data_IF_351141396987
#
_entry.id   IF_351141396987
#
_cell.length_a   1.000
_cell.length_b   1.000
_cell.length_c   1.000
_cell.angle_alpha   90.00
_cell.angle_beta   90.00
_cell.angle_gamma   90.00
#
_symmetry.space_group_name_H-M   'P 1'
#
loop_
_entity.id
_entity.type
_entity.pdbx_description
1 polymer ?
#
# COMPACT_ATOMS: atom_id res chain seq x y z
N UNK A 1 12.21 7.96 15.22
CA UNK A 1 10.32 7.41 14.64
C UNK A 1 10.06 8.99 14.33
N UNK A 2 9.59 9.20 13.00
CA UNK A 2 9.33 10.38 13.06
C UNK A 2 7.51 10.46 13.28
N UNK A 3 6.97 11.87 13.79
CA UNK A 3 5.98 11.86 13.87
C UNK A 3 4.39 11.46 13.10
N UNK A 4 3.61 10.36 13.72
CA UNK A 4 2.60 9.93 12.56
C UNK A 4 1.44 10.83 12.48
N UNK A 5 1.15 11.61 13.34
CA UNK A 5 0.09 12.57 13.76
C UNK A 5 0.30 14.05 14.42
N UNK A 6 -0.27 14.91 14.05
CA UNK A 6 -0.18 16.24 14.35
C UNK A 6 -1.55 17.19 14.65
N UNK A 7 -1.69 17.62 15.75
CA UNK A 7 -2.50 18.75 16.36
C UNK A 7 -2.86 19.95 15.82
N UNK A 8 -4.31 19.51 15.02
CA UNK A 8 -4.79 21.11 14.62
C UNK A 8 -5.72 21.77 15.33
N UNK A 9 -5.68 23.42 14.93
CA UNK A 9 -6.61 23.67 15.99
C UNK A 9 -7.69 23.73 14.74
N UNK A 10 -9.05 23.21 14.51
CA UNK A 10 -10.15 23.34 13.29
C UNK A 10 -11.09 24.34 14.02
N UNK A 11 -11.91 25.21 13.24
CA UNK A 11 -13.36 25.18 13.23
C UNK A 11 -14.53 24.40 12.50
N UNK A 12 -15.16 23.79 13.39
CA UNK A 12 -16.50 23.01 12.74
C UNK A 12 -17.58 23.52 12.64
N UNK A 13 -18.61 23.33 11.63
CA UNK A 13 -19.62 23.48 11.28
C UNK A 13 -20.33 22.51 11.55
N UNK A 14 -21.83 22.73 12.24
CA UNK A 14 -22.60 21.82 12.13
C UNK A 14 -23.96 22.00 11.46
N UNK A 15 -24.97 21.49 10.76
CA UNK A 15 -26.35 21.83 10.70
C UNK A 15 -26.98 20.85 11.28
N UNK A 16 -28.03 21.33 12.12
CA UNK A 16 -28.91 20.77 12.88
C UNK A 16 -30.45 21.45 12.21
N UNK A 17 -31.80 20.64 11.61
CA UNK A 17 -32.73 20.99 11.58
C UNK A 17 -32.88 22.65 10.65
N UNK A 18 -31.92 22.42 9.74
CA UNK A 18 -31.64 23.53 9.03
C UNK A 18 -30.84 24.93 9.75
N UNK A 19 -30.14 24.75 11.05
CA UNK A 19 -29.58 25.79 11.72
C UNK A 19 -28.13 25.65 11.99
N UNK A 20 -27.08 26.49 11.40
CA UNK A 20 -25.91 26.50 11.37
C UNK A 20 -25.14 26.64 12.69
N UNK A 21 -24.58 25.85 13.38
CA UNK A 21 -23.63 26.03 14.32
C UNK A 21 -22.34 26.32 14.16
N UNK A 22 -21.13 27.13 14.97
CA UNK A 22 -20.53 27.18 14.67
C UNK A 22 -19.17 26.75 15.81
N UNK A 23 -18.00 26.13 15.73
CA UNK A 23 -17.53 25.91 16.96
C UNK A 23 -16.03 25.85 16.62
N UNK A 24 -15.38 25.73 18.01
CA UNK A 24 -13.71 25.41 17.92
C UNK A 24 -13.33 24.53 18.57
N UNK A 25 -12.25 23.49 17.99
CA UNK A 25 -11.97 22.14 18.75
C UNK A 25 -10.62 22.08 18.12
N UNK A 26 -9.89 21.10 19.31
CA UNK A 26 -8.68 20.04 18.33
C UNK A 26 -9.22 19.14 17.75
N UNK A 27 -8.49 18.98 17.09
CA UNK A 27 -8.71 17.97 15.97
C UNK A 27 -7.11 17.25 15.98
N UNK A 28 -6.49 15.85 15.03
CA UNK A 28 -5.55 15.35 14.93
C UNK A 28 -5.83 14.97 13.58
N UNK A 29 -4.59 15.23 12.48
CA UNK A 29 -4.05 15.19 11.31
C UNK A 29 -3.20 14.06 10.97
N UNK A 30 -3.51 13.57 10.02
CA UNK A 30 -2.19 12.76 9.81
C UNK A 30 -1.16 13.27 8.72
N UNK A 31 0.33 13.30 9.71
CA UNK A 31 1.29 13.72 8.95
C UNK A 31 1.33 13.34 7.48
N UNK A 32 2.14 13.95 6.65
CA UNK A 32 2.52 13.88 5.58
C UNK A 32 3.55 14.47 4.79
N UNK A 33 4.61 13.93 4.48
CA UNK A 33 5.98 14.86 4.23
C UNK A 33 6.64 13.94 3.23
N UNK A 34 7.40 14.91 2.75
CA UNK A 34 8.04 14.10 1.50
C UNK A 34 9.41 13.03 1.68
N UNK A 35 9.32 12.21 0.74
CA UNK A 35 10.59 11.13 1.32
C UNK A 35 11.50 11.13 -0.15
N UNK A 36 12.64 12.08 -0.34
CA UNK A 36 13.44 11.61 -1.64
C UNK A 36 14.43 10.42 -1.40
N UNK A 37 14.07 9.72 -2.26
CA UNK A 37 14.94 8.21 -2.39
C UNK A 37 15.57 8.58 -3.53
N UNK A 38 17.03 8.41 -2.83
CA UNK A 38 17.95 8.06 -3.85
C UNK A 38 18.57 6.77 -4.08
N UNK A 39 19.51 6.33 -4.81
CA UNK A 39 20.40 5.59 -5.16
C UNK A 39 21.72 5.75 -5.63
N UNK A 40 22.69 5.05 -4.93
CA UNK A 40 23.84 5.62 -5.19
C UNK A 40 24.17 7.02 -4.56
N UNK A 41 23.42 7.82 -4.24
CA UNK A 41 23.78 9.35 -4.24
C UNK A 41 22.83 10.10 -4.87
N UNK A 42 22.34 9.18 -5.76
CA UNK A 42 21.15 9.95 -7.31
C UNK A 42 20.00 9.78 -7.08
N UNK A 43 19.47 11.35 -7.17
CA UNK A 43 17.57 10.87 -7.12
C UNK A 43 16.88 10.04 -7.90
N UNK A 44 16.38 9.05 -6.78
CA UNK A 44 15.37 7.90 -8.01
C UNK A 44 13.75 8.49 -8.29
N UNK A 45 13.29 8.72 -6.85
CA UNK A 45 12.39 9.38 -6.99
C UNK A 45 11.68 10.71 -5.37
N UNK A 46 10.64 11.02 -5.34
CA UNK A 46 10.15 11.94 -4.13
C UNK A 46 8.28 11.59 -4.10
N UNK A 47 8.28 10.91 -3.24
CA UNK A 47 7.25 10.63 -3.12
C UNK A 47 6.30 11.40 -1.59
N UNK A 48 5.20 11.73 -1.03
CA UNK A 48 4.53 12.11 -0.02
C UNK A 48 4.30 10.81 1.05
N UNK A 49 4.80 10.82 2.08
CA UNK A 49 4.40 9.14 2.72
C UNK A 49 3.60 9.73 4.40
N UNK A 50 3.57 8.82 4.81
CA UNK A 50 3.17 9.65 6.49
C UNK A 50 4.74 8.60 6.86
N UNK A 51 5.22 9.69 8.00
CA UNK A 51 6.50 9.15 8.54
C UNK A 51 6.66 7.83 9.15
N UNK A 52 7.60 6.73 9.08
CA UNK A 52 8.02 5.44 9.83
C UNK A 52 7.43 4.66 8.62
N UNK A 53 8.18 3.54 8.89
CA UNK A 53 8.96 2.15 8.24
C UNK A 53 9.23 2.72 6.39
N UNK A 54 9.89 3.47 6.49
CA UNK A 54 10.56 4.16 5.24
C UNK A 54 11.48 3.26 4.47
N UNK A 55 12.64 2.29 5.44
CA UNK A 55 13.28 1.11 4.98
C UNK A 55 11.83 0.00 3.93
N UNK A 56 11.01 -0.31 4.37
CA UNK A 56 10.16 -0.94 4.34
C UNK A 56 9.53 -0.32 3.02
N UNK A 57 9.15 0.56 3.36
CA UNK A 57 8.39 1.15 1.68
C UNK A 57 9.55 1.42 0.93
N UNK A 58 10.26 1.53 1.05
CA UNK A 58 11.49 1.44 -0.77
C UNK A 58 11.58 0.33 -0.62
N UNK A 59 11.90 -0.62 0.03
CA UNK A 59 12.21 -1.87 -0.60
C UNK A 59 11.07 -2.71 -1.11
N UNK A 60 9.70 -2.15 -1.06
CA UNK A 60 8.13 -2.72 -1.77
C UNK A 60 8.16 -1.82 -2.93
N UNK A 61 8.48 -0.17 -2.88
CA UNK A 61 8.89 0.51 -4.22
C UNK A 61 9.64 -0.46 -5.36
N UNK A 62 10.58 -0.50 -4.64
CA UNK A 62 12.11 -0.91 -5.53
C UNK A 62 11.94 -2.57 -6.14
N UNK A 63 11.32 -3.30 -5.34
CA UNK A 63 10.36 -4.56 -5.69
C UNK A 63 9.32 -4.51 -6.39
N UNK A 64 8.18 -3.45 -6.30
CA UNK A 64 7.20 -3.45 -7.58
C UNK A 64 7.57 -3.20 -8.80
N UNK A 65 8.67 -2.29 -8.65
CA UNK A 65 9.13 -1.57 -10.11
C UNK A 65 10.27 -2.56 -10.54
N UNK A 66 10.64 -3.67 -10.03
CA UNK A 66 11.64 -4.99 -10.47
C UNK A 66 12.76 -4.39 -10.58
N UNK A 67 13.20 -3.76 -9.86
CA UNK A 67 14.27 -2.89 -9.68
C UNK A 67 15.45 -3.97 -8.81
N UNK A 68 14.70 -4.59 -7.34
CA UNK A 68 15.33 -5.40 -7.18
C UNK A 68 14.29 -6.79 -6.51
N UNK A 69 15.32 -7.80 -6.51
CA UNK A 69 14.72 -9.37 -6.47
C UNK A 69 14.39 -9.61 -5.13
N UNK A 70 15.79 -9.03 -4.12
CA UNK A 70 15.96 -9.74 -3.03
C UNK A 70 16.15 -8.54 -1.92
N UNK A 71 16.31 -8.91 -0.92
CA UNK A 71 16.74 -7.48 0.40
C UNK A 71 18.62 -7.28 0.28
N UNK A 72 19.05 -8.14 0.20
CA UNK A 72 20.54 -8.39 -0.67
C UNK A 72 20.97 -7.76 -1.73
N UNK A 73 19.77 -7.46 -2.38
CA UNK A 73 20.35 -6.02 -3.50
C UNK A 73 20.48 -4.88 -2.84
N UNK A 74 20.14 -4.73 -1.71
CA UNK A 74 20.24 -3.17 -0.80
C UNK A 74 21.42 -3.73 -0.15
N UNK A 75 22.67 -3.10 -0.14
CA UNK A 75 23.73 -2.98 0.56
C UNK A 75 23.85 -2.81 1.82
N UNK A 76 23.29 -0.98 2.10
CA UNK A 76 23.22 -0.06 2.42
C UNK A 76 22.12 0.76 2.52
N UNK A 77 21.25 1.34 3.47
CA UNK A 77 20.30 2.08 3.39
C UNK A 77 20.18 3.03 4.35
N UNK A 78 20.46 4.24 4.31
CA UNK A 78 20.85 5.31 5.39
C UNK A 78 19.85 6.44 5.51
N UNK A 79 19.49 7.11 6.28
CA UNK A 79 19.17 8.16 6.18
C UNK A 79 19.94 9.49 6.19
N UNK A 80 20.32 9.96 4.82
CA UNK A 80 20.89 11.30 4.76
C UNK A 80 20.79 12.39 5.87
N UNK A 81 21.91 12.92 6.44
CA UNK A 81 21.21 14.10 7.34
C UNK A 81 20.61 14.98 6.58
N UNK A 82 19.28 15.30 6.75
CA UNK A 82 18.76 16.54 6.09
C UNK A 82 18.97 18.03 6.49
N UNK A 83 19.04 18.63 5.75
CA UNK A 83 19.55 20.39 5.82
C UNK A 83 18.41 20.78 6.86
N UNK A 84 19.03 21.59 8.15
CA UNK A 84 18.06 21.96 8.79
C UNK A 84 17.51 23.05 8.79
N UNK A 85 16.38 22.83 7.42
CA UNK A 85 15.21 24.11 7.46
C UNK A 85 14.91 25.10 8.66
N UNK A 86 15.41 26.00 8.48
CA UNK A 86 15.10 26.63 9.66
C UNK A 86 13.56 27.78 9.02
N UNK A 87 12.19 27.16 10.03
CA UNK A 87 11.20 27.45 9.01
C UNK A 87 10.78 28.79 9.67
N UNK A 88 11.96 29.89 9.55
CA UNK A 88 11.44 31.24 10.67
C UNK A 88 11.16 31.31 11.88
N UNK A 89 10.68 30.03 12.35
CA UNK A 89 9.67 30.12 13.99
C UNK A 89 11.11 29.89 15.24
N UNK A 90 12.32 29.66 14.51
CA UNK A 90 13.23 29.60 15.50
C UNK A 90 13.60 27.78 15.69
N UNK A 91 12.38 26.95 15.26
CA UNK A 91 12.59 25.43 15.67
C UNK A 91 13.70 25.04 14.44
N UNK A 92 14.78 24.07 14.52
CA UNK A 92 16.23 23.41 13.56
C UNK A 92 15.02 22.28 13.68
N UNK A 93 13.99 21.59 12.44
CA UNK A 93 12.92 20.57 12.08
C UNK A 93 14.99 19.88 11.35
N UNK A 94 15.11 18.52 12.01
CA UNK A 94 15.69 18.00 10.95
C UNK A 94 14.83 16.78 10.58
N UNK A 95 14.83 17.08 9.03
CA UNK A 95 14.24 16.23 8.01
C UNK A 95 14.88 15.36 7.77
N UNK A 96 14.53 14.51 8.03
CA UNK A 96 15.20 12.60 8.09
C UNK A 96 14.11 12.36 6.89
N UNK A 97 13.99 12.99 5.75
CA UNK A 97 13.34 12.92 4.38
C UNK A 97 14.17 13.18 3.31
N UNK A 98 15.34 12.71 3.45
CA UNK A 98 16.15 12.06 2.18
C UNK A 98 16.60 10.47 2.73
N UNK A 99 16.52 9.67 2.06
CA UNK A 99 17.28 8.28 2.18
C UNK A 99 17.83 7.64 0.68
N UNK A 100 19.12 7.74 0.94
CA UNK A 100 20.32 6.68 0.75
C UNK A 100 20.38 5.31 0.45
N UNK A 101 20.16 5.02 -0.40
CA UNK A 101 20.55 3.44 -0.62
C UNK A 101 21.68 3.09 -1.64
N UNK A 102 22.54 2.33 -1.28
CA UNK A 102 23.37 1.55 -2.22
C UNK A 102 23.35 0.12 -2.11
N UNK A 103 23.53 0.42 -3.62
CA UNK A 103 23.33 -1.14 -4.39
C UNK A 103 24.23 -1.28 -5.41
N UNK A 104 24.63 -2.92 -5.64
CA UNK A 104 25.11 -3.11 -6.86
C UNK A 104 24.55 -3.88 -8.02
N UNK A 105 23.24 -3.83 -8.10
CA UNK A 105 22.29 -4.10 -9.22
C UNK A 105 22.45 -3.27 -9.78
N UNK A 106 22.98 -3.91 -11.09
CA UNK A 106 23.55 -3.54 -12.69
C UNK A 106 22.24 -2.73 -13.13
N UNK A 107 20.95 -3.42 -12.84
CA UNK A 107 20.16 -3.02 -14.03
C UNK A 107 19.24 -1.19 -12.73
N UNK A 108 19.91 -0.81 -11.99
CA UNK A 108 19.35 0.44 -11.55
C UNK A 108 20.35 1.38 -12.68
N UNK A 109 21.34 1.78 -12.96
CA UNK A 109 21.80 2.34 -13.58
C UNK A 109 21.42 3.29 -14.73
N UNK A 110 20.18 2.21 -16.21
CA UNK A 110 19.49 3.17 -16.52
C UNK A 110 17.92 3.76 -16.20
N UNK A 111 17.61 3.47 -14.66
CA UNK A 111 16.76 3.61 -14.04
C UNK A 111 16.68 5.45 -13.54
N UNK A 112 18.19 5.13 -12.98
CA UNK A 112 18.39 6.85 -12.71
C UNK A 112 18.26 7.38 -13.28
N UNK A 113 18.27 7.87 -14.57
CA UNK A 113 18.32 8.68 -15.59
C UNK A 113 16.67 8.89 -16.30
N UNK A 114 16.03 8.43 -15.95
CA UNK A 114 14.59 8.63 -15.55
C UNK A 114 13.47 9.11 -14.50
N UNK A 115 13.62 10.55 -14.15
CA UNK A 115 12.96 10.90 -12.72
C UNK A 115 11.55 10.27 -13.09
N UNK A 116 11.32 9.67 -12.11
CA UNK A 116 10.44 9.04 -11.83
C UNK A 116 9.75 10.42 -10.41
N UNK A 117 8.95 10.98 -11.59
CA UNK A 117 8.13 11.75 -10.21
C UNK A 117 7.08 11.34 -10.18
N UNK A 118 6.47 10.41 -9.00
CA UNK A 118 5.97 9.35 -9.14
C UNK A 118 3.91 10.47 -8.29
N UNK A 119 3.79 11.53 -9.36
CA UNK A 119 2.39 11.78 -9.40
C UNK A 119 1.28 10.79 -9.08
N UNK A 120 0.88 10.69 -8.70
CA UNK A 120 -0.51 9.90 -8.46
C UNK A 120 -1.95 9.72 -9.82
N UNK A 121 -1.47 10.04 -10.66
CA UNK A 121 -1.88 10.21 -11.74
C UNK A 121 -0.88 9.85 -13.12
N UNK A 122 -0.02 8.53 -12.96
CA UNK A 122 0.94 8.52 -14.16
C UNK A 122 0.35 7.97 -15.62
N UNK A 123 0.37 9.00 -16.69
CA UNK A 123 -0.73 8.55 -17.37
C UNK A 123 0.16 7.05 -18.55
N UNK A 124 -0.71 5.97 -17.87
CA UNK A 124 0.07 4.91 -18.77
C UNK A 124 -0.75 4.37 -19.60
N UNK A 125 -0.43 4.10 -21.12
CA UNK A 125 -1.87 3.50 -21.66
C UNK A 125 -2.18 1.81 -21.47
N UNK A 126 -3.48 1.68 -21.02
CA UNK A 126 -3.90 0.33 -20.78
C UNK A 126 -2.66 -0.54 -21.23
N UNK A 127 -3.06 -1.10 -22.49
CA UNK A 127 -2.85 -2.81 -23.16
C UNK A 127 -1.29 -2.64 -23.08
N UNK A 128 -0.39 -1.43 -23.30
CA UNK A 128 1.15 -1.47 -23.31
C UNK A 128 1.58 -1.77 -21.86
N UNK A 129 0.44 -1.30 -21.01
CA UNK A 129 1.00 -1.64 -19.32
C UNK A 129 1.07 -3.17 -18.90
N UNK A 130 -0.19 -3.77 -19.27
CA UNK A 130 -0.42 -4.98 -18.89
C UNK A 130 0.29 -6.17 -19.37
N UNK A 131 0.69 -5.95 -20.76
CA UNK A 131 1.98 -7.09 -20.88
C UNK A 131 3.25 -6.46 -20.22
N UNK A 132 4.04 -4.93 -19.92
CA UNK A 132 4.67 -5.09 -19.80
C UNK A 132 4.55 -5.50 -17.73
N UNK A 133 3.75 -5.51 -17.58
CA UNK A 133 3.29 -6.24 -16.07
C UNK A 133 3.96 -7.37 -16.02
N UNK A 134 3.20 -8.56 -16.93
CA UNK A 134 3.39 -9.83 -17.11
C UNK A 134 4.95 -9.83 -17.30
N UNK A 135 5.58 -9.48 -18.16
CA UNK A 135 6.90 -9.26 -18.25
C UNK A 135 7.73 -8.99 -17.28
N UNK A 136 7.55 -8.30 -15.96
CA UNK A 136 8.17 -8.21 -15.34
C UNK A 136 8.01 -9.36 -14.56
N UNK A 137 6.82 -10.21 -14.24
CA UNK A 137 6.38 -10.80 -13.39
C UNK A 137 7.57 -12.00 -12.87
N UNK A 138 7.76 -12.38 -11.90
CA UNK A 138 9.15 -13.49 -11.26
C UNK A 138 8.08 -14.58 -10.86
N UNK A 139 6.71 -14.51 -10.12
CA UNK A 139 6.25 -15.51 -10.05
C UNK A 139 4.51 -16.06 -11.08
N UNK A 140 4.35 -17.25 -10.85
CA UNK A 140 2.94 -17.57 -11.14
C UNK A 140 2.13 -17.73 -10.04
N UNK A 141 0.92 -17.50 -10.52
CA UNK A 141 -0.30 -17.15 -9.20
C UNK A 141 -0.73 -18.45 -9.22
N UNK A 142 -0.40 -19.74 -9.95
CA UNK A 142 -1.19 -20.74 -9.63
C UNK A 142 -0.89 -21.39 -8.27
N UNK A 143 -2.33 -21.60 -7.71
CA UNK A 143 -2.13 -22.41 -6.48
C UNK A 143 -3.37 -22.95 -6.11
N UNK A 144 -2.64 -24.38 -5.20
CA UNK A 144 -3.94 -25.04 -4.99
C UNK A 144 -4.79 -25.02 -4.12
N UNK A 145 -5.12 -23.82 -3.28
CA UNK A 145 -5.71 -23.80 -2.33
C UNK A 145 -6.93 -22.55 -2.73
N UNK A 146 -8.20 -22.72 -1.45
CA UNK A 146 -9.24 -22.02 -1.52
C UNK A 146 -9.48 -21.40 -0.20
N UNK A 147 -9.93 -20.04 -0.20
CA UNK A 147 -10.48 -19.71 1.08
C UNK A 147 -12.48 -19.89 1.17
N UNK A 148 -12.74 -20.05 2.58
CA UNK A 148 -14.11 -19.12 2.63
C UNK A 148 -14.24 -17.87 2.81
N UNK A 149 -14.39 -17.62 2.44
CA UNK A 149 -15.28 -16.04 1.87
C UNK A 149 -15.43 -15.26 3.60
N UNK A 150 -16.00 -15.98 4.15
CA UNK A 150 -15.75 -15.89 5.72
C UNK A 150 -14.69 -15.20 6.44
N UNK A 151 -13.60 -15.83 5.84
CA UNK A 151 -12.13 -15.95 6.81
C UNK A 151 -11.77 -14.01 5.80
N UNK A 152 -11.90 -14.34 4.87
CA UNK A 152 -11.94 -12.53 4.18
C UNK A 152 -12.23 -11.62 5.09
N UNK A 153 -13.69 -11.85 5.44
CA UNK A 153 -14.64 -10.68 6.10
C UNK A 153 -14.14 -10.87 7.85
N UNK A 154 -13.39 -11.47 8.02
CA UNK A 154 -12.91 -11.74 9.55
C UNK A 154 -12.15 -11.04 9.46
N UNK A 155 -10.73 -11.24 8.31
CA UNK A 155 -9.92 -10.34 8.38
C UNK A 155 -10.03 -8.82 7.69
N UNK A 156 -10.63 -8.35 7.38
CA UNK A 156 -11.63 -6.98 6.75
C UNK A 156 -11.63 -6.42 8.02
N UNK A 157 -12.55 -7.11 8.94
CA UNK A 157 -13.22 -6.65 10.67
C UNK A 157 -11.64 -6.35 10.69
N UNK A 158 -10.82 -7.15 11.44
CA UNK A 158 -9.49 -7.32 12.22
C UNK A 158 -8.51 -6.00 11.96
N UNK A 159 -8.64 -6.09 10.07
CA UNK A 159 -8.02 -4.79 9.73
C UNK A 159 -8.42 -3.53 10.43
N UNK A 160 -9.53 -3.24 10.19
CA UNK A 160 -9.93 -2.06 10.50
C UNK A 160 -9.89 -1.74 12.55
N UNK A 161 -9.87 -2.72 12.87
CA UNK A 161 -9.43 -2.56 14.60
C UNK A 161 -8.23 -2.54 14.58
N UNK A 162 -7.00 -2.86 13.77
CA UNK A 162 -5.31 -2.29 13.85
C UNK A 162 -5.03 -1.29 13.23
N UNK A 163 -6.46 -0.39 12.66
CA UNK A 163 -5.59 0.89 11.47
C UNK A 163 -5.79 1.87 12.83
N UNK A 164 -4.68 1.77 13.49
CA UNK A 164 -4.32 3.07 14.91
C UNK A 164 -3.85 4.53 14.18
N UNK A 165 -3.39 4.52 13.12
CA UNK A 165 -3.10 6.08 13.06
C UNK A 165 -4.74 6.82 12.34
N UNK A 166 -5.24 5.76 11.60
CA UNK A 166 -6.82 6.25 10.99
C UNK A 166 -7.85 6.62 11.99
N UNK A 167 -7.75 5.35 12.88
CA UNK A 167 -8.94 5.81 13.70
C UNK A 167 -8.86 7.24 14.68
N UNK A 168 -7.48 7.67 14.63
CA UNK A 168 -7.27 8.94 15.40
C UNK A 168 -7.63 10.34 14.27
N UNK A 169 -7.58 10.06 13.28
CA UNK A 169 -7.39 10.85 12.40
C UNK A 169 -7.92 11.02 10.67
N UNK A 170 -8.52 9.69 10.57
CA UNK A 170 -9.20 9.32 9.65
C UNK A 170 -8.23 9.88 7.86
N UNK A 171 -7.02 9.92 8.39
CA UNK A 171 -6.55 10.75 7.25
C UNK A 171 -5.49 10.01 6.33
N UNK A 172 -5.56 8.23 6.64
CA UNK A 172 -4.70 7.47 5.83
C UNK A 172 -5.45 6.26 5.13
N UNK A 173 -4.79 5.54 4.71
CA UNK A 173 -4.94 4.21 3.82
C UNK A 173 -4.48 2.81 4.74
N UNK A 174 -4.93 1.82 4.83
CA UNK A 174 -4.21 0.38 5.04
C UNK A 174 -3.55 -0.69 3.97
N UNK A 175 -2.87 -1.26 4.29
CA UNK A 175 -2.36 -2.43 3.73
C UNK A 175 -2.07 -3.36 4.56
N UNK A 176 -3.08 -5.08 4.55
CA UNK A 176 -2.37 -6.10 5.49
C UNK A 176 -2.46 -7.13 4.69
N UNK A 177 -0.91 -8.07 4.86
CA UNK A 177 -0.92 -9.31 4.55
C UNK A 177 -1.41 -10.34 5.38
N UNK A 178 -2.44 -11.14 5.05
CA UNK A 178 -3.39 -12.19 5.18
C UNK A 178 -2.82 -13.44 5.41
N UNK A 179 -2.71 -14.18 5.96
CA UNK A 179 -2.21 -15.62 5.81
C UNK A 179 -3.97 -16.34 5.27
N UNK A 180 -3.77 -17.69 5.02
CA UNK A 180 -4.82 -18.63 5.12
C UNK A 180 -5.71 -18.94 5.46
N UNK A 181 -5.28 -18.89 6.87
CA UNK A 181 -6.06 -18.56 8.16
C UNK A 181 -6.81 -17.58 8.58
N UNK A 182 -6.60 -16.52 8.10
CA UNK A 182 -6.94 -14.75 8.29
C UNK A 182 -6.51 -14.00 9.23
N UNK A 183 -5.34 -14.76 9.39
CA UNK A 183 -4.37 -14.07 10.27
C UNK A 183 -3.52 -12.87 9.80
N UNK A 184 -3.86 -11.35 10.56
CA UNK A 184 -2.81 -10.36 9.81
C UNK A 184 -1.86 -10.47 10.43
N UNK A 185 -0.77 -10.64 9.17
CA UNK A 185 0.71 -11.07 9.10
C UNK A 185 1.47 -9.83 9.52
N UNK A 186 0.52 -8.19 8.95
CA UNK A 186 1.51 -7.01 9.12
C UNK A 186 0.29 -6.36 8.23
N UNK A 187 0.35 -5.30 9.04
CA UNK A 187 -0.62 -4.07 8.96
C UNK A 187 0.20 -2.66 9.32
N UNK A 188 0.21 -2.33 7.70
CA UNK A 188 0.90 -0.86 7.34
C UNK A 188 -0.24 0.52 7.36
N UNK A 189 -0.06 1.77 7.60
CA UNK A 189 -1.18 2.67 7.40
C UNK A 189 -0.21 3.45 6.93
N UNK A 190 -0.54 4.56 5.92
CA UNK A 190 0.01 5.57 4.80
C UNK A 190 -0.75 6.77 4.48
N UNK A 191 -0.57 7.90 4.08
CA UNK A 191 -1.49 8.30 3.70
C UNK A 191 -2.06 8.55 2.19
N UNK A 192 -0.64 7.95 1.11
CA UNK A 192 -0.57 7.00 -0.08
C UNK A 192 -1.04 5.07 0.01
N UNK A 193 -2.20 5.03 -0.32
CA UNK A 193 -2.55 4.22 -0.44
C UNK A 193 -1.76 3.03 -1.53
N UNK A 194 -0.42 3.82 -2.09
CA UNK A 194 0.51 2.88 -2.81
C UNK A 194 1.67 2.95 -1.77
N UNK A 195 1.72 3.86 -1.07
CA UNK A 195 2.60 3.56 0.25
C UNK A 195 2.83 2.25 0.99
N UNK A 196 1.06 2.55 1.59
CA UNK A 196 0.69 1.54 2.26
C UNK A 196 1.08 0.09 2.20
N UNK A 197 0.60 -0.28 0.67
CA UNK A 197 1.02 -1.48 0.09
C UNK A 197 2.40 -1.92 -0.18
N UNK A 198 3.62 -0.78 -0.79
CA UNK A 198 4.72 -1.00 -0.45
C UNK A 198 5.21 -1.24 0.65
N UNK A 199 5.03 -0.81 1.87
CA UNK A 199 5.32 -0.75 3.24
C UNK A 199 5.47 -1.93 3.33
N UNK A 200 3.53 -2.93 3.37
CA UNK A 200 3.44 -4.43 3.81
C UNK A 200 4.36 -5.31 2.50
N UNK A 201 4.58 -5.10 1.34
CA UNK A 201 5.18 -5.57 0.88
C UNK A 201 6.75 -6.09 1.19
N UNK A 202 7.40 -4.43 1.38
CA UNK A 202 8.75 -4.15 1.54
C UNK A 202 9.23 -5.06 3.00
N UNK A 203 8.16 -4.79 3.73
CA UNK A 203 7.79 -5.95 5.36
C UNK A 203 8.23 -7.16 5.09
N UNK A 204 7.37 -8.04 3.78
CA UNK A 204 7.68 -9.53 3.70
C UNK A 204 8.75 -9.52 2.87
N UNK A 205 9.93 -8.95 2.08
CA UNK A 205 11.34 -9.04 1.22
C UNK A 205 11.78 -9.11 2.52
N UNK A 206 11.90 -7.98 3.34
CA UNK A 206 13.07 -8.15 4.50
C UNK A 206 12.85 -9.41 5.46
N UNK A 207 11.66 -9.80 5.53
CA UNK A 207 11.39 -11.23 6.79
C UNK A 207 11.73 -12.12 5.85
N UNK A 208 12.55 -12.07 4.09
CA UNK A 208 12.73 -13.17 3.65
C UNK A 208 10.69 -13.99 3.06
N UNK A 209 9.74 -13.52 2.61
CA UNK A 209 8.65 -13.97 2.33
C UNK A 209 8.05 -14.28 1.50
N UNK A 210 8.97 -13.61 0.74
CA UNK A 210 8.62 -13.67 -1.27
C UNK A 210 8.76 -15.05 -1.62
N UNK A 211 8.28 -15.64 -2.55
CA UNK A 211 6.69 -15.08 -3.04
C UNK A 211 5.74 -15.55 -2.17
N UNK A 212 4.55 -14.38 -1.88
CA UNK A 212 3.44 -14.44 -1.21
C UNK A 212 2.42 -15.39 -1.46
N UNK A 213 2.30 -16.56 -2.08
CA UNK A 213 1.67 -17.47 -2.32
C UNK A 213 0.69 -18.14 -1.97
N UNK A 214 1.25 -18.16 -0.49
CA UNK A 214 0.38 -18.52 0.94
C UNK A 214 -0.78 -17.41 1.70
N UNK A 215 -0.63 -16.07 0.96
CA UNK A 215 -1.34 -15.23 1.81
C UNK A 215 -2.27 -14.80 0.61
N UNK A 216 -2.97 -13.56 1.36
CA UNK A 216 -3.46 -12.59 0.58
C UNK A 216 -3.27 -11.17 0.83
N UNK A 217 -3.65 -9.95 0.11
CA UNK A 217 -3.28 -8.65 0.10
C UNK A 217 -5.27 -8.45 0.44
N UNK A 218 -4.86 -7.16 1.26
CA UNK A 218 -6.09 -7.03 2.10
C UNK A 218 -5.93 -5.38 2.08
N UNK A 219 -6.53 -4.69 1.17
CA UNK A 219 -6.32 -2.92 1.02
C UNK A 219 -7.70 -2.22 2.05
N UNK A 220 -7.48 -1.10 2.48
CA UNK A 220 -8.74 -0.29 3.46
C UNK A 220 -9.31 0.67 1.81
N UNK A 221 -8.57 0.68 0.42
CA UNK A 221 -8.37 1.71 -0.47
C UNK A 221 -9.18 1.03 -1.88
N UNK A 222 -9.38 1.42 -2.53
CA UNK A 222 -9.56 0.84 -4.11
C UNK A 222 -8.79 0.28 -4.26
N UNK A 223 -9.30 -0.97 -4.92
CA UNK A 223 -7.89 -1.37 -6.10
C UNK A 223 -7.73 -0.53 -7.51
N UNK A 224 -6.99 0.10 -7.72
CA UNK A 224 -6.19 0.35 -9.10
C UNK A 224 -5.19 -0.45 -9.48
N UNK A 225 -4.79 -0.26 -10.71
CA UNK A 225 -4.00 -0.91 -11.51
C UNK A 225 -2.79 -0.92 -11.36
N UNK A 226 -1.97 -0.01 -10.09
CA UNK A 226 -0.79 -0.45 -9.23
C UNK A 226 -0.64 -1.40 -8.16
N UNK A 227 -2.13 -1.43 -7.80
CA UNK A 227 -1.94 -2.11 -6.94
C UNK A 227 -2.46 -3.59 -7.23
N UNK A 228 -2.75 -3.73 -7.94
CA UNK A 228 -2.93 -5.23 -8.71
C UNK A 228 -1.35 -5.68 -8.93
N UNK A 229 -0.41 -4.82 -10.01
CA UNK A 229 0.40 -4.63 -10.28
C UNK A 229 1.81 -5.50 -8.91
N UNK A 230 1.54 -4.69 -8.04
CA UNK A 230 2.24 -4.55 -6.87
C UNK A 230 2.00 -5.66 -5.74
N UNK A 231 0.52 -6.35 -5.96
CA UNK A 231 0.39 -7.57 -5.43
C UNK A 231 0.82 -8.44 -6.99
N UNK A 232 0.41 -9.03 -7.64
CA UNK A 232 1.48 -9.78 -8.64
C UNK A 232 3.03 -9.90 -8.51
N UNK A 233 3.75 -8.42 -8.64
CA UNK A 233 5.05 -8.63 -8.34
C UNK A 233 5.68 -9.04 -7.21
N UNK A 234 4.57 -9.31 -6.27
CA UNK A 234 4.95 -9.98 -4.89
C UNK A 234 4.65 -11.14 -4.95
N UNK A 235 4.08 -12.03 -5.82
CA UNK A 235 3.16 -13.31 -5.77
C UNK A 235 2.29 -13.63 -5.18
N UNK A 236 1.56 -12.50 -4.92
CA UNK A 236 0.32 -12.49 -4.15
C UNK A 236 -1.06 -13.05 -5.16
N UNK A 237 -1.92 -13.97 -5.19
CA UNK A 237 -2.47 -14.74 -5.89
C UNK A 237 -4.16 -14.20 -5.59
N UNK A 238 -4.26 -13.73 -4.67
CA UNK A 238 -5.95 -12.84 -3.88
C UNK A 238 -5.81 -11.81 -3.65
N UNK A 239 -6.68 -10.64 -4.22
CA UNK A 239 -6.74 -9.19 -3.93
C UNK A 239 -7.66 -8.70 -3.47
N UNK A 240 -8.01 -8.31 -2.08
CA UNK A 240 -9.35 -8.25 -1.36
C UNK A 240 -9.32 -6.62 -1.05
N UNK A 241 -10.25 -5.58 -1.44
CA UNK A 241 -10.50 -3.81 -1.40
C UNK A 241 -11.52 -3.99 -0.36
N UNK A 242 -11.36 -2.81 0.50
CA UNK A 242 -12.89 -2.58 1.08
C UNK A 242 -13.68 -2.25 0.15
N UNK A 243 -13.31 -1.16 -1.14
CA UNK A 243 -13.16 0.09 -1.73
C UNK A 243 -13.77 -1.28 -3.13
N UNK A 244 -14.40 0.10 -4.45
CA UNK A 244 -14.46 -0.13 -5.73
C UNK A 244 -12.60 -1.21 -6.42
N UNK A 245 -12.79 -1.89 -7.59
CA UNK A 245 -11.73 -1.90 -8.61
C UNK A 245 -12.05 -0.85 -9.51
N UNK A 246 -10.85 -0.72 -10.15
CA UNK A 246 -10.99 0.15 -11.52
C UNK A 246 -11.14 -0.51 -12.31
N UNK A 247 -11.16 -0.23 -13.56
CA UNK A 247 -11.26 -1.12 -15.17
C UNK A 247 -9.99 -2.05 -14.93
N UNK A 248 -9.06 -1.02 -15.09
CA UNK A 248 -7.59 -1.31 -15.95
C UNK A 248 -7.32 -2.71 -14.29
N UNK A 249 -7.48 -2.46 -13.19
CA UNK A 249 -6.87 -3.54 -12.38
C UNK A 249 -8.00 -4.69 -12.29
N UNK A 250 -8.89 -4.66 -13.01
CA UNK A 250 -9.76 -5.80 -13.60
C UNK A 250 -9.25 -6.65 -14.67
N UNK A 251 -9.04 -5.75 -15.59
CA UNK A 251 -7.89 -6.57 -16.49
C UNK A 251 -6.96 -7.01 -16.42
N UNK A 252 -6.09 -6.51 -15.50
CA UNK A 252 -4.69 -6.31 -15.00
C UNK A 252 -5.00 -8.18 -14.27
N UNK A 253 -6.00 -8.15 -13.43
CA UNK A 253 -6.27 -9.01 -12.22
C UNK A 253 -6.39 -10.73 -13.20
N UNK A 254 -7.57 -10.16 -14.06
CA UNK A 254 -7.66 -10.95 -15.08
C UNK A 254 -6.27 -11.96 -16.14
N UNK A 255 -6.06 -11.03 -16.78
CA UNK A 255 -4.54 -11.55 -17.18
C UNK A 255 -3.69 -12.46 -16.54
N UNK A 256 -3.14 -11.78 -15.67
CA UNK A 256 -2.37 -12.30 -14.49
C UNK A 256 -3.07 -13.70 -13.74
N UNK A 257 -4.29 -14.33 -13.72
CA UNK A 257 -4.29 -15.00 -12.73
C UNK A 257 -5.06 -14.86 -11.59
N UNK A 258 -5.07 -13.18 -11.07
CA UNK A 258 -5.36 -13.20 -9.47
C UNK A 258 -6.82 -12.82 -9.14
N UNK A 259 -6.88 -13.36 -7.99
CA UNK A 259 -8.66 -13.43 -7.92
C UNK A 259 -8.48 -11.99 -7.31
N UNK A 260 -9.48 -10.94 -7.56
CA UNK A 260 -9.75 -9.95 -7.84
C UNK A 260 -11.22 -9.42 -6.58
N UNK A 261 -11.04 -8.96 -5.61
CA UNK A 261 -12.40 -8.71 -4.29
C UNK A 261 -12.39 -7.15 -4.66
N UNK A 262 -13.70 -6.65 -4.52
CA UNK A 262 -13.89 -5.44 -4.17
C UNK A 262 -15.08 -5.06 -3.06
N UNK A 263 -15.34 -4.24 -2.62
CA UNK A 263 -16.41 -4.16 -1.68
C UNK A 263 -16.32 -4.76 -0.29
N UNK A 264 -15.74 -5.70 -0.27
CA UNK A 264 -15.32 -6.23 1.07
C UNK A 264 -15.41 -5.36 2.66
N UNK A 265 -16.52 -5.78 3.05
CA UNK A 265 -17.22 -4.91 3.88
C UNK A 265 -17.64 -6.10 5.05
N UNK A 266 -17.15 -6.15 6.17
CA UNK A 266 -18.27 -6.86 7.43
C UNK A 266 -18.87 -6.72 8.41
N UNK A 267 -19.90 -6.87 8.63
CA UNK A 267 -20.78 -5.71 9.68
C UNK A 267 -20.23 -6.81 11.20
N UNK A 268 -20.89 -5.97 11.82
CA UNK A 268 -20.22 -6.41 13.43
C UNK A 268 -21.24 -7.57 13.56
N UNK A 269 -22.47 -7.74 13.25
CA UNK A 269 -22.88 -9.20 13.30
C UNK A 269 -22.40 -10.52 12.67
N UNK A 270 -21.29 -9.82 11.94
CA UNK A 270 -21.02 -11.55 11.22
C UNK A 270 -21.39 -11.23 9.73
N UNK A 271 -22.35 -11.02 9.73
CA UNK A 271 -22.63 -10.37 7.96
C UNK A 271 -21.41 -9.72 7.70
N UNK A 272 -21.73 -9.86 6.01
CA UNK A 272 -20.66 -9.04 5.32
C UNK A 272 -20.97 -9.50 3.66
N UNK A 273 -20.46 -8.80 2.75
CA UNK A 273 -20.42 -8.63 1.15
C UNK A 273 -18.81 -9.10 0.75
N UNK A 274 -18.63 -9.37 -0.50
CA UNK A 274 -17.54 -8.77 -1.28
C UNK A 274 -18.21 -9.12 -3.00
N UNK A 275 -17.97 -8.10 -3.87
CA UNK A 275 -17.81 -8.51 -5.20
C UNK A 275 -16.84 -9.32 -5.83
N UNK A 276 -16.86 -10.86 -6.28
CA UNK A 276 -15.53 -11.38 -7.10
C UNK A 276 -15.85 -10.79 -8.51
N UNK A 277 -14.45 -10.04 -9.12
CA UNK A 277 -14.36 -9.42 -10.37
C UNK A 277 -14.13 -10.49 -11.14
N UNK A 278 -12.95 -11.05 -10.98
CA UNK A 278 -12.06 -11.87 -11.67
C UNK A 278 -11.16 -13.33 -10.75
N UNK A 279 -11.76 -14.41 -11.15
CA UNK A 279 -10.75 -15.74 -11.27
C UNK A 279 -11.48 -16.23 -9.60
N UNK A 280 -12.69 -16.76 -9.52
CA UNK A 280 -13.27 -16.96 -8.41
C UNK A 280 -12.87 -18.27 -7.66
N UNK A 281 -12.31 -19.29 -8.63
CA UNK A 281 -11.83 -20.53 -8.58
C UNK A 281 -11.02 -20.71 -7.03
N UNK A 282 -10.34 -19.33 -5.87
CA UNK A 282 -9.82 -19.18 -4.70
C UNK A 282 -10.49 -19.04 -3.78
N UNK A 283 -11.79 -18.66 -4.09
CA UNK A 283 -12.90 -19.30 -2.82
C UNK A 283 -13.86 -20.49 -2.80
N UNK A 284 -14.21 -20.70 -1.67
CA UNK A 284 -14.75 -21.99 -1.37
C UNK A 284 -15.98 -21.16 -1.62
N UNK A 285 -17.20 -21.68 -2.44
CA UNK A 285 -18.32 -21.14 -2.61
C UNK A 285 -19.11 -22.48 -2.72
N UNK A 286 -18.88 -23.51 -1.69
CA UNK A 286 -19.12 -25.30 -1.65
C UNK A 286 -20.98 -24.40 -1.15
N UNK A 287 -20.89 -24.04 0.00
CA UNK A 287 -22.09 -23.47 0.95
C UNK A 287 -23.21 -22.39 0.39
N UNK A 288 -22.85 -21.96 -0.93
CA UNK A 288 -23.65 -20.63 -1.30
C UNK A 288 -25.10 -20.88 -1.45
N UNK A 289 -26.05 -20.77 -1.38
CA UNK A 289 -27.53 -20.26 -1.95
C UNK A 289 -27.54 -19.90 -2.96
N UNK A 290 -28.02 -20.08 -3.85
CA UNK A 290 -27.99 -19.22 -5.18
C UNK A 290 -29.24 -18.47 -5.18
#
# INVERSE_FOLDING_TARGET
MGRVTESARIRTVRVREGTLYAGRKGDRVAVEEPLDIRVNGQQLSLTMRTPGQDIELIHGFLHAEGIIAHREDITEARYCDGAVVDDGTGFARNTYNVMDFTTTAPQLLPLVTKNFTTTSACGVCGSESIDAVRQKGRYTLEQDWSLDPRTILAAARALSGQQTVFARTGGVHAAALVDRTGNLLVVREDVGRHNAVDKAIGWALLEDRLPLGDCFLLVSSRASFEIAQKAYMAGIPLLACVSAASSLAVDTADEVGMTLLGFTRAAEDGDGRMNVYTHPDRLDLSGVEG
#
